data_IF_031019058832
#
_entry.id   IF_031019058832
#
_cell.length_a   1.000
_cell.length_b   1.000
_cell.length_c   1.000
_cell.angle_alpha   90.00
_cell.angle_beta   90.00
_cell.angle_gamma   90.00
#
_symmetry.space_group_name_H-M   'P 1'
#
loop_
_entity.id
_entity.type
_entity.pdbx_description
1 polymer ?
#
# COMPACT_ATOMS: atom_id res chain seq x y z
N UNK A 1 4.60 12.77 -39.04
CA UNK A 1 5.26 11.10 -39.09
C UNK A 1 4.28 10.76 -37.94
N UNK A 2 3.76 9.12 -38.73
CA UNK A 2 2.54 8.56 -38.37
C UNK A 2 2.46 7.98 -36.88
N UNK A 3 1.28 7.96 -36.02
CA UNK A 3 1.14 8.27 -34.92
C UNK A 3 1.83 6.87 -34.39
N UNK A 4 1.52 5.56 -35.40
CA UNK A 4 1.95 4.20 -35.12
C UNK A 4 3.87 4.10 -34.54
N UNK A 5 4.35 4.96 -35.17
CA UNK A 5 5.98 5.73 -35.40
C UNK A 5 6.61 5.97 -33.83
N UNK A 6 5.81 6.61 -33.51
CA UNK A 6 6.08 7.59 -32.06
C UNK A 6 5.42 6.72 -30.92
N UNK A 7 4.73 6.17 -31.20
CA UNK A 7 4.09 4.47 -30.54
C UNK A 7 4.92 3.68 -29.96
N UNK A 8 5.21 3.25 -31.34
CA UNK A 8 6.57 2.15 -31.00
C UNK A 8 7.92 2.54 -30.62
N UNK A 9 7.90 3.74 -30.89
CA UNK A 9 9.40 4.48 -29.91
C UNK A 9 8.96 4.92 -28.77
N UNK A 10 8.11 4.91 -28.40
CA UNK A 10 7.64 5.11 -26.96
C UNK A 10 7.87 3.44 -26.49
N UNK A 11 6.95 2.43 -27.08
CA UNK A 11 6.96 1.13 -26.09
C UNK A 11 8.60 0.97 -26.18
N UNK A 12 9.56 1.03 -27.04
CA UNK A 12 10.70 1.12 -27.26
C UNK A 12 11.25 1.21 -26.15
N UNK A 13 11.73 2.33 -26.00
CA UNK A 13 12.34 3.23 -24.49
C UNK A 13 11.39 2.73 -23.78
N UNK A 14 9.96 2.73 -23.48
CA UNK A 14 9.68 1.96 -21.95
C UNK A 14 10.66 0.81 -21.82
N UNK A 15 10.49 0.08 -22.88
CA UNK A 15 11.37 -1.33 -22.42
C UNK A 15 12.87 -1.41 -22.50
N UNK A 16 13.19 -0.33 -22.73
CA UNK A 16 15.01 0.15 -22.23
C UNK A 16 14.98 0.29 -20.77
N UNK A 17 13.91 0.52 -20.23
CA UNK A 17 13.71 1.45 -18.95
C UNK A 17 13.59 3.16 -18.71
N UNK A 18 13.50 3.70 -20.11
CA UNK A 18 12.93 4.64 -19.75
C UNK A 18 11.71 5.38 -18.53
N UNK A 19 11.88 6.09 -17.81
CA UNK A 19 10.70 6.53 -16.45
C UNK A 19 9.34 6.33 -17.24
N UNK A 20 8.47 6.41 -17.11
CA UNK A 20 7.02 6.50 -17.58
C UNK A 20 6.64 7.77 -18.03
N UNK A 21 6.67 8.49 -16.63
CA UNK A 21 6.24 9.76 -16.37
C UNK A 21 7.17 10.73 -17.26
N UNK A 22 8.10 10.46 -18.07
CA UNK A 22 8.89 11.07 -18.80
C UNK A 22 8.31 10.69 -20.22
N UNK A 23 8.14 9.38 -20.53
CA UNK A 23 7.46 9.23 -22.11
C UNK A 23 6.25 9.71 -21.71
N UNK A 24 5.41 9.88 -21.19
CA UNK A 24 4.09 10.51 -21.25
C UNK A 24 4.30 11.74 -21.36
N UNK A 25 5.20 12.94 -20.46
CA UNK A 25 5.29 14.18 -21.14
C UNK A 25 5.85 14.81 -22.33
N UNK A 26 6.84 13.86 -23.13
CA UNK A 26 6.82 13.93 -24.03
C UNK A 26 6.08 13.62 -25.27
N UNK A 27 4.98 12.90 -24.83
CA UNK A 27 4.04 12.22 -25.96
C UNK A 27 2.75 13.37 -25.60
N UNK A 28 3.14 14.31 -24.74
CA UNK A 28 1.90 15.08 -24.67
C UNK A 28 2.66 16.39 -24.85
N UNK A 29 4.00 16.76 -25.32
CA UNK A 29 4.55 17.73 -25.69
C UNK A 29 4.19 17.45 -27.49
N UNK A 30 4.57 16.45 -27.83
CA UNK A 30 3.90 15.98 -28.93
C UNK A 30 2.87 16.22 -29.77
N UNK A 31 1.76 15.66 -28.71
CA UNK A 31 0.46 16.00 -29.39
C UNK A 31 -0.03 17.34 -29.08
N UNK A 32 0.44 18.26 -28.29
CA UNK A 32 -0.08 19.42 -28.30
C UNK A 32 0.86 20.42 -29.30
N UNK A 33 2.13 20.31 -29.77
CA UNK A 33 2.61 20.85 -30.83
C UNK A 33 1.72 20.34 -31.95
N UNK A 34 1.43 19.29 -32.18
CA UNK A 34 0.62 18.56 -33.29
C UNK A 34 -1.07 19.44 -33.50
N UNK A 35 -1.61 20.06 -32.24
CA UNK A 35 -2.66 20.44 -32.23
C UNK A 35 -2.54 21.87 -32.55
N UNK A 36 -1.50 22.17 -32.79
CA UNK A 36 -0.68 24.10 -32.65
C UNK A 36 -0.84 24.83 -31.38
N UNK A 37 -1.15 23.56 -30.24
CA UNK A 37 -1.23 24.58 -28.56
C UNK A 37 0.49 24.81 -27.72
N UNK A 38 0.22 25.33 -28.09
CA UNK A 38 1.76 26.00 -27.26
C UNK A 38 2.27 25.61 -25.70
N UNK A 39 3.17 24.81 -25.90
CA UNK A 39 3.81 24.32 -24.51
C UNK A 39 3.84 24.51 -23.40
N UNK A 40 3.56 25.68 -23.34
CA UNK A 40 2.47 26.15 -21.93
C UNK A 40 1.88 25.47 -21.04
N UNK A 41 0.59 25.40 -22.22
CA UNK A 41 -0.40 24.49 -21.80
C UNK A 41 -0.08 23.35 -20.86
N UNK A 42 1.09 22.41 -21.58
CA UNK A 42 0.96 21.53 -21.08
C UNK A 42 2.19 22.01 -19.09
N UNK A 43 2.38 22.76 -19.72
CA UNK A 43 3.30 23.16 -17.64
C UNK A 43 1.98 23.65 -17.34
N UNK A 44 1.05 24.62 -17.57
CA UNK A 44 -0.25 25.11 -16.87
C UNK A 44 -0.75 24.05 -16.59
N UNK A 45 -1.38 23.35 -17.32
CA UNK A 45 -2.13 21.91 -16.82
C UNK A 45 -1.57 21.31 -16.05
N UNK A 46 -0.15 20.55 -16.19
CA UNK A 46 0.33 19.41 -14.91
C UNK A 46 0.72 20.66 -14.24
N UNK A 47 0.39 22.41 -13.67
CA UNK A 47 0.65 22.85 -12.43
C UNK A 47 -1.13 22.54 -11.82
N UNK A 48 -2.00 22.87 -12.86
CA UNK A 48 -3.25 22.41 -12.37
C UNK A 48 -3.96 21.29 -12.10
N UNK A 49 -3.38 20.30 -12.06
CA UNK A 49 -3.20 18.92 -11.56
C UNK A 49 -2.42 18.67 -10.20
N UNK A 50 -1.04 19.33 -10.27
CA UNK A 50 0.02 19.26 -9.23
C UNK A 50 -1.20 20.33 -8.27
N UNK A 51 -2.00 21.06 -8.36
CA UNK A 51 -2.77 21.83 -7.32
C UNK A 51 -4.00 21.67 -6.60
N UNK A 52 -4.04 20.02 -7.42
CA UNK A 52 -5.69 19.64 -6.41
C UNK A 52 -6.09 19.71 -5.16
N UNK A 53 -6.60 20.46 -4.39
CA UNK A 53 -6.25 19.89 -2.73
C UNK A 53 -6.35 18.44 -2.20
N UNK A 54 -6.85 18.00 -3.60
CA UNK A 54 -7.19 16.11 -2.90
C UNK A 54 -6.05 15.48 -2.99
N UNK A 55 -5.04 15.83 -3.59
CA UNK A 55 -3.21 15.52 -4.29
C UNK A 55 -2.59 15.02 -2.79
N UNK A 56 -3.24 16.45 -1.81
CA UNK A 56 -2.39 16.65 -0.96
C UNK A 56 -2.30 14.97 0.28
N UNK A 57 -3.65 14.33 0.13
CA UNK A 57 -3.90 12.95 0.34
C UNK A 57 -2.63 12.19 0.42
N UNK A 58 -2.00 11.98 -0.85
CA UNK A 58 -1.18 11.26 -1.45
C UNK A 58 0.37 11.44 -0.54
N UNK A 59 0.96 12.51 -0.30
CA UNK A 59 2.18 12.74 0.68
C UNK A 59 1.84 12.51 2.08
N UNK A 60 0.47 12.79 2.58
CA UNK A 60 0.29 12.43 4.16
C UNK A 60 0.02 10.87 4.20
N UNK A 61 -0.68 10.53 3.37
CA UNK A 61 -0.76 8.96 3.79
C UNK A 61 0.07 8.05 3.35
N UNK A 62 0.80 8.37 2.13
CA UNK A 62 2.47 7.81 2.23
C UNK A 62 3.02 8.05 3.24
N UNK A 63 3.38 9.62 4.32
CA UNK A 63 4.37 9.82 4.70
C UNK A 63 3.79 8.89 6.10
N UNK A 64 2.17 9.22 6.68
CA UNK A 64 1.70 8.03 7.12
C UNK A 64 2.36 6.60 7.54
N UNK A 65 2.29 6.27 6.21
CA UNK A 65 2.92 4.78 5.86
C UNK A 65 4.35 4.27 5.89
N UNK A 66 5.18 5.27 5.81
CA UNK A 66 6.50 5.36 5.95
C UNK A 66 7.12 5.61 7.53
N UNK A 67 6.46 6.04 8.29
CA UNK A 67 6.48 6.21 9.73
C UNK A 67 6.07 4.62 10.09
N UNK A 68 4.65 4.08 10.11
CA UNK A 68 4.81 3.08 10.28
C UNK A 68 5.68 1.73 9.77
N UNK A 69 5.93 2.00 8.55
CA UNK A 69 7.23 1.26 8.20
C UNK A 69 8.21 1.14 8.76
N UNK A 70 8.94 2.64 9.24
CA UNK A 70 10.08 2.27 10.18
C UNK A 70 9.91 2.11 11.64
N UNK A 71 8.96 1.95 12.15
CA UNK A 71 8.72 2.07 13.48
C UNK A 71 8.43 0.49 13.69
N UNK A 72 8.09 -0.17 14.81
CA UNK A 72 7.53 -1.66 15.29
C UNK A 72 6.27 -2.48 14.44
N UNK A 73 5.37 -1.37 14.39
CA UNK A 73 4.10 -1.82 13.88
C UNK A 73 3.80 -2.99 13.27
N UNK A 74 4.68 -2.82 11.89
CA UNK A 74 4.97 -4.65 11.07
C UNK A 74 4.88 -5.40 12.06
N UNK A 75 5.74 -5.48 13.30
CA UNK A 75 6.01 -6.91 13.97
C UNK A 75 4.95 -6.99 14.44
N UNK A 76 4.05 -5.50 15.16
CA UNK A 76 3.23 -5.99 16.53
C UNK A 76 2.10 -6.74 15.09
N UNK A 77 1.59 -6.10 14.27
CA UNK A 77 0.62 -6.59 13.14
C UNK A 77 0.89 -7.73 12.83
N UNK A 78 1.98 -8.14 12.64
CA UNK A 78 2.49 -9.27 11.80
C UNK A 78 1.99 -10.39 13.22
N UNK A 79 2.26 -9.97 14.63
CA UNK A 79 2.03 -11.01 16.08
C UNK A 79 0.54 -10.89 16.48
N UNK A 80 0.11 -10.51 16.13
CA UNK A 80 -1.53 -9.87 16.06
C UNK A 80 -2.39 -11.11 14.95
N UNK A 81 -1.99 -10.75 13.68
CA UNK A 81 -2.32 -11.39 12.85
C UNK A 81 -1.97 -13.05 13.06
N UNK A 82 -0.59 -13.43 13.42
CA UNK A 82 -0.17 -14.62 14.30
C UNK A 82 -0.74 -15.49 14.90
N UNK A 83 -1.30 -14.41 15.76
CA UNK A 83 -2.24 -14.63 17.18
C UNK A 83 -3.33 -15.36 16.44
N UNK A 84 -4.01 -14.29 15.89
CA UNK A 84 -5.96 -14.35 14.73
C UNK A 84 -5.78 -15.57 13.94
N UNK A 85 -5.00 -16.02 12.98
CA UNK A 85 -4.88 -17.15 12.37
C UNK A 85 -3.69 -18.18 11.75
N UNK A 86 -2.58 -18.12 13.11
CA UNK A 86 -1.84 -19.03 12.85
C UNK A 86 -2.00 -20.35 13.28
N UNK A 87 -3.25 -20.58 14.09
CA UNK A 87 -3.63 -21.80 13.88
C UNK A 87 -4.91 -22.42 12.57
N UNK A 88 -4.33 -21.80 11.49
CA UNK A 88 -5.23 -22.74 10.83
C UNK A 88 -3.76 -22.85 9.54
N UNK A 89 -3.85 -24.22 9.01
CA UNK A 89 -3.27 -25.12 7.95
C UNK A 89 -2.65 -24.58 6.91
N UNK A 90 -1.55 -23.58 7.16
CA UNK A 90 -0.77 -22.80 6.43
C UNK A 90 -0.99 -21.39 7.04
N UNK A 91 -1.27 -21.33 8.50
CA UNK A 91 -1.76 -19.83 8.83
C UNK A 91 -0.37 -18.33 8.51
N UNK A 92 0.88 -18.75 8.52
CA UNK A 92 1.34 -17.67 8.55
C UNK A 92 1.57 -17.27 7.29
N UNK A 93 1.19 -18.31 6.00
CA UNK A 93 0.88 -17.35 4.45
C UNK A 93 -0.02 -16.37 4.37
N UNK A 94 -1.24 -16.91 5.34
CA UNK A 94 -2.59 -15.94 5.71
C UNK A 94 -2.02 -14.85 6.38
N UNK A 95 -1.10 -14.83 7.77
CA UNK A 95 -0.69 -14.02 8.23
C UNK A 95 0.12 -12.69 7.26
N UNK A 96 0.91 -13.51 6.51
CA UNK A 96 1.25 -12.17 5.10
C UNK A 96 0.77 -11.68 4.46
N UNK A 97 -0.59 -12.14 4.02
CA UNK A 97 -1.27 -11.61 3.51
C UNK A 97 -2.06 -10.97 4.01
N UNK A 98 -2.75 -11.19 5.13
CA UNK A 98 -3.40 -10.21 5.57
C UNK A 98 -2.54 -8.72 6.18
N UNK A 99 -1.55 -9.32 6.50
CA UNK A 99 -0.52 -7.99 7.19
C UNK A 99 -0.07 -7.42 6.06
N UNK A 100 0.47 -8.14 5.23
CA UNK A 100 0.63 -7.30 3.80
C UNK A 100 -0.65 -6.33 2.83
N UNK A 101 -1.50 -6.87 2.81
CA UNK A 101 -3.03 -6.19 2.37
C UNK A 101 -3.23 -4.93 3.36
N UNK A 102 -3.25 -5.36 4.48
CA UNK A 102 -3.77 -3.70 5.72
C UNK A 102 -2.50 -3.08 5.27
N UNK A 103 -1.52 -3.42 5.35
CA UNK A 103 -0.34 -2.43 5.40
C UNK A 103 -0.14 -1.72 3.69
N UNK A 104 -0.04 -2.50 2.91
CA UNK A 104 -0.53 -1.43 1.69
C UNK A 104 -2.10 -0.61 1.83
N UNK A 105 -2.93 -1.08 2.26
CA UNK A 105 -3.91 -0.50 1.95
C UNK A 105 -3.98 1.07 2.99
N UNK A 106 -2.54 0.61 3.50
CA UNK A 106 -2.24 2.37 4.53
C UNK A 106 -0.87 3.28 3.36
N UNK A 107 -0.04 2.23 2.98
CA UNK A 107 0.62 3.01 2.30
C UNK A 107 0.88 3.07 1.16
N UNK A 108 -0.22 2.73 0.16
CA UNK A 108 -0.63 2.90 -0.74
C UNK A 108 0.24 2.32 -1.83
N UNK A 109 1.78 1.97 -1.51
CA UNK A 109 2.77 1.57 -2.52
C UNK A 109 2.91 -0.01 -1.79
N UNK A 110 2.94 -0.72 -3.18
CA UNK A 110 3.31 -2.18 -2.97
C UNK A 110 4.57 -2.55 -2.95
N UNK A 111 5.42 -1.68 -3.49
CA UNK A 111 6.77 -2.15 -3.06
C UNK A 111 7.22 -1.30 -1.63
N UNK A 112 6.89 -0.19 -0.60
CA UNK A 112 7.17 0.15 0.55
C UNK A 112 6.57 -0.97 0.98
N UNK A 113 5.64 -1.84 1.07
CA UNK A 113 5.12 -2.38 2.16
C UNK A 113 5.57 -3.88 1.78
N UNK A 114 6.53 -4.21 0.53
CA UNK A 114 7.71 -5.48 0.32
C UNK A 114 8.81 -4.90 1.44
N UNK A 115 9.65 -4.56 1.11
CA UNK A 115 10.72 -3.35 1.72
C UNK A 115 10.06 -3.21 3.20
N UNK A 116 9.27 -3.03 4.07
CA UNK A 116 8.74 -3.09 5.66
C UNK A 116 8.58 -4.17 5.91
N UNK A 117 7.75 -5.57 5.35
CA UNK A 117 7.55 -6.65 5.89
C UNK A 117 8.22 -7.68 5.17
N UNK A 118 9.38 -7.95 4.28
CA UNK A 118 9.43 -8.91 3.44
C UNK A 118 10.58 -9.28 4.34
N UNK A 119 11.69 -8.28 4.86
CA UNK A 119 12.52 -8.54 5.58
C UNK A 119 12.19 -9.46 6.81
N UNK A 120 11.32 -9.33 7.35
CA UNK A 120 10.59 -9.90 8.32
C UNK A 120 9.74 -11.39 7.65
N UNK A 121 8.75 -11.18 7.08
CA UNK A 121 7.73 -12.26 6.54
C UNK A 121 8.67 -13.55 6.07
N UNK A 122 9.58 -13.21 4.77
CA UNK A 122 11.10 -14.10 3.79
C UNK A 122 11.53 -15.01 5.11
N UNK A 123 11.82 -14.01 5.36
CA UNK A 123 13.05 -15.50 6.67
C UNK A 123 11.79 -16.36 7.54
N UNK A 124 10.89 -15.82 7.85
CA UNK A 124 9.74 -16.77 8.56
C UNK A 124 9.32 -17.53 7.64
N UNK A 125 8.93 -17.43 6.77
CA UNK A 125 8.30 -18.85 6.01
C UNK A 125 9.04 -19.63 5.57
N UNK A 126 10.40 -19.31 5.10
CA UNK A 126 11.24 -20.28 4.90
C UNK A 126 11.63 -21.21 6.35
N UNK A 127 12.03 -20.39 7.45
CA UNK A 127 11.76 -21.09 8.59
C UNK A 127 10.75 -22.34 9.07
N UNK A 128 9.76 -21.72 8.64
CA UNK A 128 8.48 -22.94 8.46
C UNK A 128 8.82 -23.75 7.21
N UNK A 129 9.23 -24.13 6.91
CA UNK A 129 9.64 -24.80 5.67
C UNK A 129 8.26 -24.85 4.08
N UNK A 130 8.10 -23.40 3.85
CA UNK A 130 7.68 -22.91 2.98
C UNK A 130 8.82 -22.76 1.58
N UNK A 131 8.08 -23.02 0.79
CA UNK A 131 9.38 -23.01 -0.56
C UNK A 131 9.31 -21.77 -0.93
N UNK A 132 10.97 -21.25 -1.52
CA UNK A 132 10.85 -20.09 -1.94
C UNK A 132 10.63 -19.86 -2.56
N UNK A 133 10.14 -20.19 -4.06
CA UNK A 133 9.48 -19.84 -5.15
C UNK A 133 7.75 -19.34 -4.35
N UNK A 134 7.29 -20.12 -3.46
CA UNK A 134 6.09 -19.82 -2.92
C UNK A 134 5.96 -18.59 -2.26
N UNK A 135 7.07 -18.36 -1.21
CA UNK A 135 7.65 -17.23 -0.51
C UNK A 135 7.14 -15.68 -1.05
N UNK A 136 8.66 -16.15 -2.38
CA UNK A 136 8.61 -15.02 -2.84
C UNK A 136 7.29 -14.43 -4.02
N UNK A 137 6.56 -15.48 -4.39
CA UNK A 137 5.05 -15.19 -5.02
C UNK A 137 4.32 -14.71 -4.36
N UNK A 138 4.26 -15.09 -2.86
CA UNK A 138 3.13 -14.56 -2.10
C UNK A 138 3.73 -13.11 -1.45
N UNK A 139 4.66 -12.71 -1.02
CA UNK A 139 5.50 -11.75 -0.70
C UNK A 139 5.25 -10.50 -1.90
N UNK A 140 5.06 -11.01 -3.16
CA UNK A 140 5.45 -9.90 -4.24
C UNK A 140 3.67 -9.94 -4.81
N UNK A 141 3.04 -10.56 -4.73
CA UNK A 141 1.54 -10.52 -5.00
C UNK A 141 0.74 -9.65 -3.73
N UNK A 142 1.34 -10.18 -2.42
CA UNK A 142 0.19 -9.09 -1.57
C UNK A 142 0.25 -7.52 -1.39
N UNK A 143 1.30 -6.83 -1.88
CA UNK A 143 1.59 -6.05 -1.77
C UNK A 143 0.34 -5.00 -3.10
N UNK A 144 0.03 -6.14 -3.89
CA UNK A 144 -0.70 -5.71 -4.84
C UNK A 144 -2.43 -5.92 -4.57
N UNK A 145 -2.49 -6.84 -3.70
CA UNK A 145 -3.49 -7.28 -2.93
C UNK A 145 -4.55 -6.13 -2.32
N UNK A 146 -3.31 -5.46 -1.31
CA UNK A 146 -4.23 -4.10 -0.50
C UNK A 146 -4.34 -2.81 -1.05
N UNK A 147 -3.82 -2.90 -2.25
CA UNK A 147 -4.53 -1.78 -3.17
C UNK A 147 -5.72 -1.64 -3.90
N UNK A 148 -6.95 -3.06 -3.31
CA UNK A 148 -8.34 -3.11 -3.64
C UNK A 148 -8.83 -2.56 -2.25
N UNK A 149 -8.24 -2.30 -0.92
CA UNK A 149 -8.95 -2.12 -0.12
C UNK A 149 -8.50 -0.49 0.66
N UNK A 150 -9.90 -0.14 1.30
CA UNK A 150 -9.78 1.10 1.59
C UNK A 150 -8.66 1.11 2.47
N UNK A 151 -7.59 2.42 3.22
CA UNK A 151 -7.99 3.53 2.43
C UNK A 151 -6.76 3.43 1.00
N UNK A 152 -7.32 2.94 0.10
CA UNK A 152 -6.09 2.50 -1.49
C UNK A 152 -5.89 4.16 -2.30
N UNK A 153 -4.64 4.79 -1.99
CA UNK A 153 -4.31 5.72 -2.87
C UNK A 153 -4.57 5.51 -4.63
N UNK A 154 -3.94 4.63 -5.26
CA UNK A 154 -4.23 4.54 -6.32
C UNK A 154 -5.79 4.92 -7.14
N UNK A 155 -6.43 4.39 -6.22
CA UNK A 155 -7.98 3.75 -6.32
C UNK A 155 -8.77 5.60 -6.18
N UNK A 156 -8.17 6.46 -5.06
CA UNK A 156 -8.83 7.58 -4.75
C UNK A 156 -7.89 8.55 -6.08
N UNK A 157 -6.74 8.37 -6.58
CA UNK A 157 -6.50 9.29 -7.35
C UNK A 157 -7.10 8.82 -8.88
N UNK A 158 -6.95 7.88 -9.01
CA UNK A 158 -8.08 7.15 -10.14
C UNK A 158 -9.38 7.63 -10.58
N UNK A 159 -10.49 7.69 -9.12
CA UNK A 159 -11.79 8.35 -8.86
C UNK A 159 -11.18 10.02 -9.05
N UNK A 160 -10.68 10.19 -8.52
CA UNK A 160 -10.21 11.95 -8.93
C UNK A 160 -9.94 12.30 -10.39
N UNK A 161 -8.90 11.42 -10.69
CA UNK A 161 -8.63 12.14 -12.43
C UNK A 161 -9.99 11.57 -13.44
N UNK A 162 -10.61 10.22 -13.72
CA UNK A 162 -11.46 9.87 -13.61
C UNK A 162 -12.90 10.75 -13.85
N UNK A 163 -13.01 11.56 -12.66
CA UNK A 163 -14.33 11.88 -11.97
C UNK A 163 -15.12 11.05 -11.48
N UNK A 164 -14.90 9.82 -11.17
CA UNK A 164 -15.89 8.87 -10.77
C UNK A 164 -16.15 8.73 -9.06
N UNK A 165 -16.91 8.10 -8.53
CA UNK A 165 -16.97 8.43 -6.84
C UNK A 165 -16.33 7.57 -6.48
N UNK A 166 -15.51 7.87 -5.48
CA UNK A 166 -14.23 6.77 -5.06
C UNK A 166 -15.24 5.74 -4.00
N UNK A 167 -16.27 5.81 -3.60
CA UNK A 167 -17.14 5.01 -2.98
C UNK A 167 -17.40 3.61 -3.64
N UNK A 168 -18.40 4.34 -4.91
CA UNK A 168 -18.46 3.12 -6.30
C UNK A 168 -17.28 2.57 -7.01
N UNK A 169 -16.17 3.19 -6.82
CA UNK A 169 -14.75 2.53 -6.79
C UNK A 169 -13.83 1.80 -5.79
N UNK A 170 -14.42 1.62 -4.37
CA UNK A 170 -14.39 0.81 -3.37
C UNK A 170 -15.27 -0.05 -3.53
N UNK A 171 -16.54 0.06 -4.03
CA UNK A 171 -17.77 -0.98 -3.68
C UNK A 171 -17.23 -1.69 -4.44
N UNK A 172 -17.26 -1.42 -6.13
CA UNK A 172 -16.20 -2.18 -7.78
C UNK A 172 -15.07 -3.38 -7.17
N UNK A 173 -14.55 -2.45 -6.67
CA UNK A 173 -12.61 -3.01 -6.08
C UNK A 173 -13.10 -4.38 -4.74
N UNK A 174 -13.68 -3.99 -3.68
CA UNK A 174 -14.38 -4.94 -2.96
C UNK A 174 -14.51 -6.43 -3.82
N UNK A 175 -15.09 -6.81 -4.78
CA UNK A 175 -15.68 -7.97 -5.35
C UNK A 175 -14.43 -8.26 -5.74
N UNK A 176 -13.48 -8.09 -6.68
CA UNK A 176 -11.95 -8.40 -6.85
C UNK A 176 -11.11 -8.15 -5.76
N UNK A 177 -11.19 -7.71 -4.77
CA UNK A 177 -10.58 -7.85 -3.62
C UNK A 177 -10.71 -9.15 -2.83
N UNK A 178 -11.89 -9.34 -2.67
CA UNK A 178 -12.45 -10.66 -1.70
C UNK A 178 -12.01 -12.13 -2.60
N UNK A 179 -12.64 -11.79 -3.55
CA UNK A 179 -12.07 -12.52 -4.60
C UNK A 179 -10.61 -13.33 -4.36
N UNK A 180 -9.85 -12.06 -5.14
CA UNK A 180 -8.34 -12.61 -4.57
C UNK A 180 -7.77 -13.05 -3.35
N UNK A 181 -8.72 -12.65 -2.15
CA UNK A 181 -8.22 -13.28 -0.82
C UNK A 181 -8.85 -14.34 -0.91
N UNK A 182 -9.64 -14.77 -1.05
CA UNK A 182 -10.51 -16.08 -1.72
C UNK A 182 -9.19 -17.71 -1.77
N UNK A 183 -8.86 -17.15 -3.32
CA UNK A 183 -7.62 -17.59 -4.03
C UNK A 183 -6.36 -17.74 -3.78
N UNK A 184 -6.00 -16.54 -3.19
CA UNK A 184 -4.09 -16.58 -2.43
C UNK A 184 -4.42 -16.81 -1.15
N UNK A 185 -5.69 -16.97 -0.18
CA UNK A 185 -6.05 -18.02 1.06
C UNK A 185 -6.02 -19.50 0.56
N UNK A 186 -6.85 -19.70 -0.34
CA UNK A 186 -6.82 -21.39 -0.71
C UNK A 186 -6.03 -21.69 -1.46
N UNK A 187 -4.87 -20.79 -1.76
CA UNK A 187 -3.51 -21.21 -2.31
C UNK A 187 -2.36 -21.38 -1.30
N UNK A 188 -2.49 -20.80 0.01
CA UNK A 188 -2.04 -20.36 0.50
C UNK A 188 -1.79 -21.68 1.61
N UNK A 189 -3.75 -22.36 2.26
CA UNK A 189 -3.80 -23.62 3.03
C UNK A 189 -3.38 -24.78 2.26
N UNK A 190 -3.54 -24.93 0.68
CA UNK A 190 -3.09 -25.74 -0.14
C UNK A 190 -1.47 -26.13 0.08
N UNK A 191 -0.59 -25.01 -0.35
CA UNK A 191 0.74 -25.09 -0.21
C UNK A 191 1.10 -25.02 1.59
N UNK A 192 0.42 -24.37 2.71
CA UNK A 192 1.09 -25.22 3.64
C UNK A 192 0.58 -25.99 4.19
N UNK A 193 0.04 -26.83 3.71
CA UNK A 193 -0.38 -27.77 4.58
C UNK A 193 0.83 -29.27 3.34
N UNK A 194 0.49 -29.03 2.05
CA UNK A 194 1.46 -30.11 1.30
C UNK A 194 3.20 -29.65 1.86
N UNK A 195 3.63 -28.87 2.74
CA UNK A 195 5.05 -28.78 3.12
C UNK A 195 4.93 -28.58 4.25
N UNK A 196 3.69 -29.33 4.72
CA UNK A 196 3.89 -29.97 6.49
C UNK A 196 4.04 -29.03 7.01
N UNK A 197 3.71 -27.30 7.16
CA UNK A 197 3.90 -26.74 8.09
C UNK A 197 3.05 -26.58 9.32
N UNK A 198 3.32 -26.77 10.32
CA UNK A 198 2.94 -27.22 11.52
C UNK A 198 1.46 -25.72 12.14
N UNK A 199 0.80 -26.15 12.05
CA UNK A 199 -0.47 -25.07 13.04
C UNK A 199 0.07 -24.55 14.30
N UNK A 200 0.15 -22.36 14.61
CA UNK A 200 0.43 -22.39 15.56
C UNK A 200 -0.69 -22.13 16.71
N UNK A 201 -0.76 -23.23 17.74
CA UNK A 201 -1.84 -23.67 18.70
C UNK A 201 -2.42 -22.44 19.01
N UNK A 202 -3.52 -21.97 18.88
CA UNK A 202 -4.31 -21.01 19.02
C UNK A 202 -4.00 -20.33 20.40
N UNK A 203 -4.52 -19.19 21.20
CA UNK A 203 -3.96 -18.78 22.77
C UNK A 203 -4.36 -17.74 22.73
N UNK A 204 -5.54 -17.51 23.60
CA UNK A 204 -6.34 -16.14 24.40
C UNK A 204 -5.86 -15.51 24.89
N UNK A 205 -4.73 -15.76 25.20
CA UNK A 205 -3.24 -14.74 26.09
C UNK A 205 -2.34 -14.75 25.24
N UNK A 206 -2.06 -15.31 24.07
CA UNK A 206 -1.18 -14.26 22.97
C UNK A 206 -1.86 -13.53 22.65
N UNK A 207 -3.14 -13.73 22.11
CA UNK A 207 -4.41 -12.57 21.29
C UNK A 207 -4.37 -11.44 21.90
N UNK A 208 -4.24 -11.46 23.45
CA UNK A 208 -4.65 -10.46 24.05
C UNK A 208 -3.71 -9.67 24.46
N UNK A 209 -2.28 -9.94 24.71
CA UNK A 209 -0.82 -9.52 24.63
C UNK A 209 -0.48 -9.10 23.21
N UNK A 210 -0.46 -10.00 22.04
CA UNK A 210 -0.43 -9.50 20.73
C UNK A 210 -1.87 -7.92 20.26
N UNK A 211 -2.84 -8.04 20.96
CA UNK A 211 -3.92 -7.41 20.89
C UNK A 211 -3.39 -5.53 21.83
N UNK A 212 -3.04 -6.05 22.37
CA UNK A 212 -2.43 -5.39 23.85
C UNK A 212 -1.35 -4.28 23.61
N UNK A 213 -0.70 -4.90 22.49
CA UNK A 213 1.28 -4.59 22.43
C UNK A 213 0.91 -4.03 21.13
N UNK A 214 -0.33 -4.28 20.10
CA UNK A 214 -0.68 -3.12 18.79
C UNK A 214 -2.13 -2.34 19.15
N UNK A 215 -2.40 -2.25 20.32
CA UNK A 215 -3.66 -1.48 20.68
C UNK A 215 -3.86 -0.06 19.91
N UNK A 216 -3.02 0.65 19.55
CA UNK A 216 -2.72 2.05 18.78
C UNK A 216 -3.05 1.75 17.75
N UNK A 217 -2.78 0.95 16.66
CA UNK A 217 -2.59 0.58 15.18
C UNK A 217 -4.25 -0.38 15.05
N UNK A 218 -4.23 -0.88 15.53
CA UNK A 218 -5.57 -1.74 15.46
C UNK A 218 -6.94 -0.83 14.99
N UNK A 219 -7.06 0.62 15.70
CA UNK A 219 -8.31 1.43 15.69
C UNK A 219 -7.94 2.13 13.83
N UNK A 220 -6.54 2.15 13.72
CA UNK A 220 -6.76 3.01 12.46
C UNK A 220 -7.28 3.29 11.17
N UNK A 221 -7.82 1.68 11.13
CA UNK A 221 -8.21 1.34 9.67
C UNK A 221 -9.78 1.50 10.00
N UNK A 222 -9.90 1.23 10.81
CA UNK A 222 -11.64 1.86 11.88
C UNK A 222 -12.24 3.16 11.56
N UNK A 223 -10.93 4.05 11.76
CA UNK A 223 -10.95 5.39 12.49
C UNK A 223 -10.85 6.00 10.84
N UNK A 224 -10.16 5.47 9.78
CA UNK A 224 -10.11 6.39 8.24
C UNK A 224 -11.46 5.84 7.78
N UNK A 225 -11.50 4.42 7.55
CA UNK A 225 -12.56 4.07 6.88
C UNK A 225 -13.83 4.66 7.47
N UNK A 226 -14.30 4.65 8.69
CA UNK A 226 -15.40 4.78 9.47
C UNK A 226 -15.59 6.50 9.93
N UNK A 227 -14.91 7.25 9.27
CA UNK A 227 -14.50 8.57 9.68
C UNK A 227 -15.16 8.88 8.09
N UNK A 228 -14.12 8.31 6.63
CA UNK A 228 -14.35 8.37 5.25
C UNK A 228 -15.67 8.24 4.82
N UNK A 229 -16.47 6.56 5.32
CA UNK A 229 -17.78 6.43 4.83
C UNK A 229 -18.90 6.89 6.10
N UNK A 230 -18.70 7.08 6.93
CA UNK A 230 -19.38 7.72 7.61
C UNK A 230 -19.50 9.50 7.67
N UNK A 231 -19.21 10.41 6.68
CA UNK A 231 -19.03 11.60 6.27
C UNK A 231 -18.64 12.26 7.41
N UNK A 232 -17.80 11.87 7.78
CA UNK A 232 -16.91 13.05 9.32
C UNK A 232 -15.72 13.43 8.43
N UNK A 233 -14.86 12.55 7.59
CA UNK A 233 -13.70 13.37 7.06
C UNK A 233 -13.81 13.32 5.63
N UNK A 234 -13.11 14.01 4.67
CA UNK A 234 -12.80 14.04 3.68
C UNK A 234 -11.74 13.03 3.70
N UNK A 235 -11.30 12.58 2.19
CA UNK A 235 -9.93 11.69 2.30
C UNK A 235 -8.94 12.95 2.71
N UNK A 236 -8.92 13.80 2.22
CA UNK A 236 -7.36 14.54 2.74
C UNK A 236 -7.47 14.92 4.31
N UNK A 237 -8.31 15.25 4.56
CA UNK A 237 -8.87 15.23 5.98
C UNK A 237 -8.03 14.00 6.60
N UNK A 238 -8.78 12.57 6.30
CA UNK A 238 -8.43 11.52 6.76
C UNK A 238 -7.28 11.23 7.11
N UNK A 239 -6.27 11.86 5.71
CA UNK A 239 -4.98 11.69 5.79
C UNK A 239 -3.98 12.07 6.93
N UNK A 240 -4.37 13.45 6.87
CA UNK A 240 -3.79 14.40 8.32
C UNK A 240 -3.98 14.13 9.31
N UNK A 241 -5.23 13.16 9.47
CA UNK A 241 -5.77 12.75 10.72
C UNK A 241 -4.52 11.71 11.11
N UNK A 242 -4.62 10.52 9.65
CA UNK A 242 -3.69 9.25 9.95
C UNK A 242 -2.39 10.20 9.87
N UNK A 243 -1.88 10.75 9.36
CA UNK A 243 -0.46 11.34 9.51
C UNK A 243 -0.15 11.88 11.19
N UNK A 244 -0.99 12.88 11.39
CA UNK A 244 -0.46 13.02 12.56
C UNK A 244 -0.81 12.31 13.69
N UNK A 245 -1.51 10.96 13.75
CA UNK A 245 -2.04 10.04 14.77
C UNK A 245 -0.74 9.44 14.63
N UNK A 246 -0.62 8.59 13.95
CA UNK A 246 0.45 7.85 13.40
C UNK A 246 2.20 8.48 13.86
N UNK A 247 2.50 9.29 14.24
CA UNK A 247 3.26 10.24 14.06
C UNK A 247 3.86 10.81 15.64
N UNK A 248 2.39 11.19 16.35
CA UNK A 248 2.14 11.36 17.85
C UNK A 248 2.37 9.67 18.83
N UNK A 249 1.74 8.99 18.20
CA UNK A 249 1.87 7.07 18.72
C UNK A 249 3.18 6.73 18.32
N UNK A 250 3.84 6.93 17.54
CA UNK A 250 4.83 5.86 16.60
C UNK A 250 6.31 7.05 17.56
N UNK A 251 6.27 8.12 18.20
CA UNK A 251 7.07 8.89 18.84
C UNK A 251 7.02 9.29 20.07
N UNK A 252 6.00 9.53 20.79
CA UNK A 252 5.71 9.30 22.01
C UNK A 252 4.92 8.41 22.68
N UNK A 253 3.85 7.70 22.10
CA UNK A 253 3.15 6.74 22.88
C UNK A 253 4.35 5.49 23.20
N UNK A 254 4.41 4.50 21.82
CA UNK A 254 5.28 3.58 21.49
C UNK A 254 7.00 4.13 22.01
N UNK A 255 7.18 5.34 21.12
CA UNK A 255 8.56 5.57 21.10
C UNK A 255 9.47 4.85 20.06
N UNK A 256 9.15 3.99 18.86
CA UNK A 256 9.69 3.20 17.93
C UNK A 256 11.06 3.88 17.17
N UNK A 257 10.25 5.44 17.12
CA UNK A 257 11.36 6.19 16.25
C UNK A 257 11.19 7.31 17.29
N UNK A 258 12.51 8.11 17.06
CA UNK A 258 13.13 9.28 17.31
C UNK A 258 12.75 10.09 16.69
N UNK A 259 12.99 11.60 17.56
CA UNK A 259 12.16 12.74 16.37
C UNK A 259 13.32 13.07 15.48
N UNK A 260 14.44 12.93 15.94
CA UNK A 260 15.57 12.81 14.54
C UNK A 260 15.80 12.05 13.41
N UNK A 261 14.95 11.17 13.16
CA UNK A 261 14.26 9.69 12.48
C UNK A 261 13.67 10.82 10.93
N UNK A 262 12.31 11.50 12.11
CA UNK A 262 11.51 12.24 11.01
C UNK A 262 12.08 12.68 9.78
N UNK A 263 12.99 13.79 9.57
CA UNK A 263 13.44 14.30 8.64
C UNK A 263 14.00 13.16 7.67
N UNK A 264 14.21 12.19 7.50
CA UNK A 264 14.74 10.98 6.53
C UNK A 264 13.96 10.30 6.59
N UNK A 265 12.88 9.96 7.37
CA UNK A 265 11.45 9.23 6.88
C UNK A 265 10.43 9.95 5.70
N UNK A 266 10.38 11.52 6.45
CA UNK A 266 10.22 12.73 5.60
C UNK A 266 10.20 12.43 4.16
N UNK A 267 12.06 12.56 3.67
CA UNK A 267 12.47 12.59 2.91
C UNK A 267 12.57 11.33 1.51
N UNK A 268 12.14 10.16 2.52
CA UNK A 268 12.46 9.14 1.86
C UNK A 268 10.68 8.59 1.60
N UNK A 269 9.85 9.25 1.76
CA UNK A 269 8.07 9.20 1.91
C UNK A 269 7.43 10.22 0.66
N UNK A 270 8.67 11.50 0.79
CA UNK A 270 8.70 12.70 -0.37
C UNK A 270 9.22 12.24 -1.53
N UNK A 271 10.32 11.26 -1.45
CA UNK A 271 11.10 10.25 -2.84
C UNK A 271 10.10 9.61 -3.62
N UNK A 272 9.10 9.05 -3.01
CA UNK A 272 8.52 7.87 -3.41
C UNK A 272 7.36 8.72 -3.74
N UNK A 273 6.79 10.03 -3.50
CA UNK A 273 5.39 10.69 -4.11
C UNK A 273 5.77 11.30 -5.56
N UNK A 274 7.69 11.81 -5.66
CA UNK A 274 7.86 12.39 -6.61
C UNK A 274 8.42 11.23 -7.68
N UNK A 275 7.99 10.38 -7.91
CA UNK A 275 9.14 9.41 -8.35
C UNK A 275 7.77 8.63 -9.56
#
# INVERSE_FOLDING_TARGET
>A
MSGALIGSAIVALAALGAPVFALIGALALYLFAGAGIDASAVIIELFRLASLPALIAIPLFTFAGYVLAESKAPQRLVELAEALFGWLPGGLAIVGLATCALFTAFTGASGVTIIALGGLLHPMLLKQGYPEKFTLGLLTTTGSLGLLFPPSLPIILYGLVAKVSIDDLFTAAAVPGVLLLVILGAYSLWTGKRAGVAPVAFSGERLLRAARAGAWEIPLPFVIIGGIYGGWFTATEAAAVMAFYVLVVETLVYRDLAWTDLPGVAARSMTLVGS
#
